data_IF_032773205769
#
_entry.id   IF_032773205769
#
_cell.length_a   1.000
_cell.length_b   1.000
_cell.length_c   1.000
_cell.angle_alpha   90.00
_cell.angle_beta   90.00
_cell.angle_gamma   90.00
#
_symmetry.space_group_name_H-M   'P 1'
#
loop_
_entity.id
_entity.type
_entity.pdbx_description
1 polymer ?
#
# COMPACT_ATOMS: atom_id res chain seq x y z
N UNK A 1 3.81 -5.56 -4.92
CA UNK A 1 2.46 -6.25 -4.24
C UNK A 1 2.27 -7.31 -4.58
N UNK A 2 2.40 -8.01 -6.03
CA UNK A 2 1.70 -9.26 -6.18
C UNK A 2 3.02 -9.97 -5.26
N UNK A 3 4.20 -10.01 -4.99
CA UNK A 3 5.16 -11.09 -4.56
C UNK A 3 4.72 -10.81 -2.69
N UNK A 4 4.10 -10.08 -2.78
CA UNK A 4 3.40 -9.74 -1.17
C UNK A 4 2.49 -10.76 -1.08
N UNK A 5 1.47 -10.78 -1.82
CA UNK A 5 0.20 -11.56 -1.86
C UNK A 5 0.55 -13.13 -2.24
N UNK A 6 1.92 -13.62 -2.80
CA UNK A 6 1.99 -14.86 -3.23
C UNK A 6 2.86 -15.38 -2.11
N UNK A 7 3.46 -14.12 -0.96
CA UNK A 7 4.13 -14.83 0.26
C UNK A 7 3.47 -15.05 1.51
N UNK A 8 2.03 -14.79 1.14
CA UNK A 8 0.77 -15.13 2.51
C UNK A 8 -0.30 -16.14 2.17
N UNK A 9 -0.02 -16.52 0.66
CA UNK A 9 -1.12 -17.38 -0.01
C UNK A 9 -1.56 -18.33 0.97
N UNK A 10 0.00 -19.11 1.56
CA UNK A 10 0.05 -19.94 2.49
C UNK A 10 -0.56 -19.87 3.54
N UNK A 11 -1.29 -18.68 4.50
CA UNK A 11 -1.71 -18.94 5.59
C UNK A 11 -3.14 -18.79 5.20
N UNK A 12 -3.76 -18.71 3.64
CA UNK A 12 -5.10 -19.23 3.52
C UNK A 12 -5.59 -20.69 2.92
N UNK A 13 -6.67 -20.99 3.17
CA UNK A 13 -6.61 -22.49 3.11
C UNK A 13 -7.05 -22.63 1.41
N UNK A 14 -5.68 -23.39 1.00
CA UNK A 14 -5.98 -23.66 -0.21
C UNK A 14 -7.07 -24.13 -1.33
N UNK A 15 -7.74 -24.74 -0.70
CA UNK A 15 -9.29 -25.52 -1.56
C UNK A 15 -10.34 -24.41 -1.36
N UNK A 16 -9.84 -23.48 -1.17
CA UNK A 16 -11.17 -22.22 -0.92
C UNK A 16 -10.53 -21.19 -1.49
N UNK A 17 -8.87 -20.51 -1.15
CA UNK A 17 -8.41 -19.35 -2.11
C UNK A 17 -7.86 -19.65 -3.46
N UNK A 18 -8.27 -18.31 -4.03
CA UNK A 18 -7.11 -18.71 -5.05
C UNK A 18 -7.04 -17.26 -5.37
N UNK A 19 -5.51 -16.69 -5.93
CA UNK A 19 -5.10 -15.42 -6.71
C UNK A 19 -5.00 -15.15 -8.33
N UNK A 20 -6.10 -14.51 -8.61
CA UNK A 20 -5.87 -13.87 -9.78
C UNK A 20 -5.11 -12.26 -9.78
N UNK A 21 -4.78 -12.05 -11.31
CA UNK A 21 -4.40 -10.92 -11.35
C UNK A 21 -5.02 -9.70 -12.50
N UNK A 22 -5.53 -9.00 -12.04
CA UNK A 22 -6.20 -7.81 -12.74
C UNK A 22 -5.45 -6.50 -13.46
N UNK A 23 -5.17 -6.90 -14.58
CA UNK A 23 -4.44 -5.60 -15.02
C UNK A 23 -5.61 -4.49 -15.38
N UNK A 24 -5.83 -3.68 -14.20
CA UNK A 24 -6.71 -2.89 -14.14
C UNK A 24 -5.62 -1.95 -13.56
N UNK A 25 -5.78 -0.16 -14.17
CA UNK A 25 -4.97 0.99 -13.91
C UNK A 25 -5.89 1.52 -12.78
N UNK A 26 -5.40 1.49 -11.39
CA UNK A 26 -6.44 2.82 -10.36
C UNK A 26 -6.60 4.22 -11.73
N UNK A 27 -7.74 4.84 -11.06
CA UNK A 27 -8.15 6.39 -11.19
C UNK A 27 -8.20 7.17 -10.21
N UNK A 28 -8.35 6.70 -8.87
CA UNK A 28 -8.26 7.08 -7.99
C UNK A 28 -9.52 8.19 -7.96
N UNK A 29 -10.81 7.76 -8.36
CA UNK A 29 -11.75 8.37 -8.71
C UNK A 29 -13.03 7.95 -7.45
N UNK A 30 -12.67 7.59 -6.33
CA UNK A 30 -13.18 7.27 -5.23
C UNK A 30 -14.84 6.28 -5.45
N UNK A 31 -15.55 7.10 -5.04
CA UNK A 31 -17.31 6.46 -5.12
C UNK A 31 -17.13 5.64 -6.31
N UNK A 32 -16.97 6.73 -7.55
CA UNK A 32 -17.93 6.11 -8.91
C UNK A 32 -16.66 5.07 -9.14
N UNK A 33 -15.40 4.87 -8.59
CA UNK A 33 -14.49 3.80 -8.91
C UNK A 33 -14.62 2.61 -8.38
N UNK A 34 -15.07 2.84 -7.27
CA UNK A 34 -15.91 1.86 -6.31
C UNK A 34 -17.02 1.04 -7.03
N UNK A 35 -17.97 1.31 -7.68
CA UNK A 35 -19.09 0.94 -8.83
C UNK A 35 -18.36 0.18 -9.56
N UNK A 36 -17.27 1.01 -10.43
CA UNK A 36 -16.70 0.24 -11.71
C UNK A 36 -15.85 -1.21 -10.80
N UNK A 37 -15.30 -0.89 -9.67
CA UNK A 37 -14.60 -1.76 -9.47
C UNK A 37 -15.44 -3.61 -8.97
N UNK A 38 -16.33 -3.20 -8.65
CA UNK A 38 -17.53 -4.04 -8.34
C UNK A 38 -18.02 -4.86 -9.60
N UNK A 39 -18.47 -4.18 -10.64
CA UNK A 39 -18.90 -4.58 -11.94
C UNK A 39 -17.71 -5.26 -12.41
N UNK A 40 -16.73 -4.89 -12.48
CA UNK A 40 -15.57 -5.95 -13.21
C UNK A 40 -15.41 -7.25 -12.47
N UNK A 41 -15.42 -7.09 -10.86
CA UNK A 41 -15.04 -8.41 -10.26
C UNK A 41 -16.78 -9.14 -10.43
N UNK A 42 -17.53 -8.87 -10.86
CA UNK A 42 -18.73 -9.17 -11.04
C UNK A 42 -18.73 -10.21 -12.19
N UNK A 43 -18.53 -9.52 -13.46
CA UNK A 43 -17.83 -9.92 -15.25
C UNK A 43 -16.87 -10.91 -14.61
N UNK A 44 -15.44 -11.37 -13.55
CA UNK A 44 -15.05 -11.99 -13.17
C UNK A 44 -15.81 -13.94 -12.53
N UNK A 45 -17.18 -13.30 -11.86
CA UNK A 45 -17.84 -14.71 -11.55
C UNK A 45 -17.99 -13.95 -9.89
N UNK A 46 -17.53 -12.89 -9.28
CA UNK A 46 -17.65 -12.86 -8.13
C UNK A 46 -19.22 -12.14 -7.89
N UNK A 47 -19.17 -13.11 -6.99
CA UNK A 47 -20.74 -12.72 -6.11
C UNK A 47 -20.65 -11.30 -5.11
N UNK A 48 -19.36 -11.55 -4.52
CA UNK A 48 -19.82 -10.40 -3.05
C UNK A 48 -18.21 -9.81 -3.32
N UNK A 49 -17.85 -8.60 -3.44
CA UNK A 49 -16.81 -7.61 -3.12
C UNK A 49 -16.70 -6.94 -1.81
N UNK A 50 -15.50 -7.06 -1.49
CA UNK A 50 -15.14 -6.32 -0.42
C UNK A 50 -14.85 -4.60 -0.85
N UNK A 51 -15.71 -3.60 -0.33
CA UNK A 51 -15.62 -2.10 -0.03
C UNK A 51 -14.97 -1.36 1.41
N UNK A 52 -13.51 -1.52 0.92
CA UNK A 52 -13.38 -0.94 2.39
C UNK A 52 -13.43 1.13 2.81
N UNK A 53 -12.67 1.19 3.81
CA UNK A 53 -12.46 2.66 4.19
C UNK A 53 -12.04 3.35 2.76
N UNK A 54 -12.38 4.70 2.25
CA UNK A 54 -11.71 5.38 1.41
C UNK A 54 -11.74 4.81 0.50
N UNK A 55 -12.09 3.88 -0.50
CA UNK A 55 -11.88 2.71 -1.62
C UNK A 55 -11.83 3.74 -2.24
N UNK A 56 -10.44 3.57 -3.23
CA UNK A 56 -9.94 4.80 -4.08
C UNK A 56 -10.15 5.97 -4.09
N UNK A 57 -10.09 6.40 -2.99
CA UNK A 57 -10.07 7.96 -2.57
C UNK A 57 -8.99 8.62 -3.28
N UNK A 58 -8.79 9.94 -3.44
CA UNK A 58 -7.58 10.37 -4.41
C UNK A 58 -6.50 11.32 -3.33
N UNK A 59 -7.37 10.68 -1.34
CA UNK A 59 -6.43 11.50 -0.52
C UNK A 59 -7.44 13.32 -0.58
N UNK A 60 -6.40 13.94 -0.51
CA UNK A 60 -6.72 15.61 0.15
C UNK A 60 -6.77 16.50 -1.04
N UNK A 61 -6.98 17.50 -1.24
CA UNK A 61 -7.22 18.29 -2.38
C UNK A 61 -5.69 19.56 -2.32
N UNK A 62 -5.34 20.65 -2.19
CA UNK A 62 -4.22 21.48 -2.45
C UNK A 62 -4.99 22.44 -0.68
N UNK A 63 -5.60 22.53 -0.63
CA UNK A 63 -6.19 23.07 1.32
C UNK A 63 -6.47 21.97 2.23
N UNK A 64 -5.86 20.80 2.15
CA UNK A 64 -5.89 19.44 2.71
C UNK A 64 -7.26 19.22 3.42
N UNK A 65 -8.32 19.25 2.59
CA UNK A 65 -9.44 18.39 2.82
C UNK A 65 -9.64 17.31 2.05
N UNK A 66 -10.46 16.49 2.41
CA UNK A 66 -10.96 14.99 1.91
C UNK A 66 -11.50 15.10 0.95
N UNK A 67 -11.46 14.51 -0.43
CA UNK A 67 -12.51 14.89 -1.69
C UNK A 67 -13.67 14.24 -1.56
N UNK A 68 -13.39 13.34 -0.45
CA UNK A 68 -14.76 12.16 -0.13
C UNK A 68 -14.58 11.86 1.46
N UNK A 69 -15.89 11.60 2.04
CA UNK A 69 -16.14 11.19 3.08
C UNK A 69 -15.43 9.32 3.55
N UNK A 70 -14.94 9.28 4.59
CA UNK A 70 -14.37 7.71 4.62
C UNK A 70 -15.20 6.67 3.99
N UNK A 71 -16.42 6.90 4.03
CA UNK A 71 -17.90 5.84 3.51
C UNK A 71 -18.47 6.18 2.21
N UNK A 72 -18.16 7.36 1.60
CA UNK A 72 -18.73 7.55 0.66
C UNK A 72 -19.10 6.62 -0.49
N UNK A 73 -17.91 6.07 -0.53
CA UNK A 73 -18.03 4.70 -1.22
C UNK A 73 -18.56 3.55 -1.25
N UNK A 74 -18.80 3.30 0.23
CA UNK A 74 -19.99 2.37 0.51
C UNK A 74 -21.50 2.76 0.98
N UNK A 75 -21.66 4.47 0.85
CA UNK A 75 -23.00 4.67 0.75
C UNK A 75 -23.31 4.62 -1.14
N UNK A 76 -22.29 5.23 -1.85
CA UNK A 76 -22.56 5.19 -3.02
C UNK A 76 -23.20 3.69 -3.52
N UNK A 77 -22.22 3.10 -3.56
CA UNK A 77 -22.48 1.34 -3.81
C UNK A 77 -24.26 0.65 -3.38
N UNK A 78 -24.20 1.12 -2.09
CA UNK A 78 -25.80 0.51 -1.43
C UNK A 78 -26.27 1.00 -2.16
N UNK A 79 -26.88 2.53 -3.02
CA UNK A 79 -27.55 2.52 -3.43
C UNK A 79 -28.22 1.90 -5.19
N UNK A 80 -27.27 1.09 -5.51
CA UNK A 80 -26.93 0.40 -7.03
C UNK A 80 -26.44 -0.98 -6.62
N UNK A 81 -26.45 -1.56 -5.35
CA UNK A 81 -26.39 -2.87 -5.22
C UNK A 81 -27.27 -3.71 -5.92
N UNK A 82 -28.59 -3.74 -5.31
CA UNK A 82 -29.48 -4.76 -6.38
C UNK A 82 -29.54 -4.78 -7.92
N UNK A 83 -28.79 -3.25 -8.54
CA UNK A 83 -28.67 -3.51 -9.91
C UNK A 83 -27.66 -3.33 -10.30
N UNK A 84 -26.57 -3.57 -9.93
CA UNK A 84 -25.16 -3.84 -10.05
C UNK A 84 -25.32 -5.57 -9.69
N UNK A 85 -25.95 -6.77 -8.98
CA UNK A 85 -26.34 -7.97 -8.35
C UNK A 85 -24.48 -8.26 -8.45
N UNK A 86 -24.48 -7.88 -7.35
CA UNK A 86 -22.81 -8.10 -6.08
C UNK A 86 -23.17 -7.53 -4.87
N UNK A 87 -22.95 -8.65 -3.89
CA UNK A 87 -23.26 -7.88 -2.20
C UNK A 87 -22.14 -7.16 -1.93
N UNK A 88 -22.27 -6.20 -1.23
CA UNK A 88 -21.03 -5.47 -0.56
C UNK A 88 -21.01 -6.25 0.56
N UNK A 89 -19.73 -5.82 0.69
CA UNK A 89 -18.54 -6.79 1.87
C UNK A 89 -18.12 -5.19 2.67
N UNK A 90 -19.00 -5.03 3.58
CA UNK A 90 -17.86 -3.74 4.59
C UNK A 90 -17.41 -3.87 5.24
N UNK A 91 -16.33 -2.95 5.48
CA UNK A 91 -15.39 -3.02 6.45
C UNK A 91 -14.96 -2.04 8.08
N UNK A 92 -15.12 -2.05 8.53
CA UNK A 92 -15.08 -0.74 9.59
C UNK A 92 -13.95 -0.61 9.26
N UNK A 93 -13.15 0.71 10.25
CA UNK A 93 -12.36 0.87 10.54
C UNK A 93 -11.27 0.11 11.91
N UNK A 94 -10.63 -0.86 11.18
CA UNK A 94 -10.03 -1.95 12.35
C UNK A 94 -8.93 -0.98 13.02
N UNK A 95 -8.29 -1.41 14.54
CA UNK A 95 -7.36 -1.00 15.36
C UNK A 95 -6.97 -2.19 15.81
N UNK A 96 -5.18 -2.45 15.89
CA UNK A 96 -5.12 -2.88 16.98
C UNK A 96 -5.11 -2.75 18.19
N UNK A 97 -5.51 -3.97 19.33
CA UNK A 97 -5.49 -3.54 20.82
C UNK A 97 -4.40 -3.86 21.76
N UNK A 98 -3.87 -3.91 21.72
CA UNK A 98 -2.70 -4.29 22.56
C UNK A 98 -2.88 -5.49 23.70
N UNK A 99 -3.43 -5.04 24.38
CA UNK A 99 -3.93 -6.10 25.45
C UNK A 99 -4.80 -7.10 25.08
N UNK A 100 -5.42 -7.32 24.40
CA UNK A 100 -5.99 -8.54 23.69
C UNK A 100 -5.61 -9.27 22.65
N UNK A 101 -4.19 -8.43 21.68
CA UNK A 101 -3.41 -9.03 21.34
C UNK A 101 -4.18 -8.94 19.61
N UNK A 102 -6.02 -8.29 19.15
CA UNK A 102 -6.07 -8.57 18.32
C UNK A 102 -7.16 -7.25 17.55
N UNK A 103 -6.99 -7.33 16.00
CA UNK A 103 -8.08 -6.22 15.54
C UNK A 103 -9.67 -6.38 16.14
N UNK A 104 -9.69 -5.12 16.66
CA UNK A 104 -11.20 -4.48 16.99
C UNK A 104 -11.79 -3.23 15.83
N UNK A 105 -13.08 -3.23 15.40
CA UNK A 105 -13.42 -1.80 14.88
C UNK A 105 -13.28 -0.91 15.60
N UNK A 106 -12.95 0.19 15.51
CA UNK A 106 -12.10 1.45 15.93
C UNK A 106 -13.86 2.15 17.01
N UNK A 107 -14.84 1.87 16.30
CA UNK A 107 -16.04 2.63 16.88
C UNK A 107 -15.96 1.23 18.09
N UNK A 108 -16.01 0.20 18.20
CA UNK A 108 -16.26 -0.99 18.97
C UNK A 108 -15.31 -0.96 20.89
N UNK A 109 -14.35 -0.63 20.49
CA UNK A 109 -13.51 -0.57 21.41
C UNK A 109 -13.73 0.04 22.75
N UNK A 110 -14.21 -0.70 23.64
CA UNK A 110 -13.73 -0.23 24.90
C UNK A 110 -13.18 -0.20 26.02
N UNK A 111 -13.13 0.14 26.97
CA UNK A 111 -12.08 0.26 28.22
C UNK A 111 -10.80 1.43 28.06
N UNK A 112 -9.84 1.01 28.94
CA UNK A 112 -8.57 1.75 28.79
C UNK A 112 -7.88 0.64 28.46
N UNK A 113 -7.65 0.94 27.18
CA UNK A 113 -6.87 0.13 26.35
C UNK A 113 -5.75 0.65 25.25
N UNK A 114 -4.92 0.45 25.09
CA UNK A 114 -3.59 0.69 24.35
C UNK A 114 -4.27 0.50 22.56
N UNK A 115 -4.48 1.64 22.03
CA UNK A 115 -4.52 1.38 20.32
C UNK A 115 -3.27 1.81 19.78
N UNK A 116 -2.96 0.78 18.99
CA UNK A 116 -1.85 0.93 18.16
C UNK A 116 -2.40 0.88 16.37
N UNK A 117 -1.48 1.84 16.19
CA UNK A 117 -1.39 1.40 14.56
C UNK A 117 -0.32 2.09 13.74
N UNK A 118 -0.34 1.87 12.57
CA UNK A 118 0.77 1.83 11.69
C UNK A 118 0.37 2.76 10.10
N UNK A 119 0.68 3.98 10.23
CA UNK A 119 0.37 4.68 9.26
C UNK A 119 1.14 4.21 7.76
N UNK A 120 0.61 4.00 6.36
CA UNK A 120 1.34 3.87 5.19
C UNK A 120 2.76 4.93 5.14
N UNK A 121 3.11 6.29 5.99
CA UNK A 121 3.73 6.75 5.94
C UNK A 121 5.14 6.13 6.69
N UNK A 122 4.45 6.19 7.61
CA UNK A 122 5.66 5.10 8.98
C UNK A 122 6.37 4.30 8.70
N UNK A 123 4.77 3.40 7.76
CA UNK A 123 5.78 1.89 7.39
C UNK A 123 6.70 2.14 6.18
N UNK A 124 6.56 3.02 5.33
CA UNK A 124 7.65 3.76 4.30
C UNK A 124 9.12 4.62 5.12
N UNK A 125 9.03 5.37 6.59
CA UNK A 125 10.28 5.58 7.28
C UNK A 125 10.62 4.45 7.51
N UNK A 126 10.34 3.42 8.28
CA UNK A 126 10.50 2.17 9.00
C UNK A 126 11.16 1.14 7.99
N UNK A 127 11.15 1.03 6.85
CA UNK A 127 11.33 0.65 5.67
C UNK A 127 12.68 1.18 5.11
N UNK A 128 12.65 2.05 4.91
CA UNK A 128 13.84 3.03 4.32
C UNK A 128 15.11 3.27 5.62
N UNK A 129 14.70 3.30 6.93
CA UNK A 129 15.44 3.14 7.84
C UNK A 129 15.97 2.04 8.50
N UNK A 130 15.28 0.76 7.70
CA UNK A 130 15.51 -0.78 8.50
C UNK A 130 15.02 -0.82 10.01
N UNK A 131 13.89 -0.07 10.23
CA UNK A 131 13.70 -0.09 11.25
C UNK A 131 12.83 -1.35 11.60
N UNK A 132 12.49 -1.73 12.62
CA UNK A 132 11.65 -3.10 13.17
C UNK A 132 10.10 -2.57 12.29
N UNK A 133 9.30 -3.72 11.85
CA UNK A 133 8.14 -4.07 11.62
C UNK A 133 7.29 -5.08 11.81
N UNK A 134 6.22 -4.24 13.37
CA UNK A 134 5.80 -5.37 14.27
C UNK A 134 4.66 -6.72 13.45
N UNK A 135 5.13 -7.78 14.20
CA UNK A 135 4.30 -8.75 13.54
C UNK A 135 2.83 -8.79 13.39
N UNK A 136 2.26 -8.25 14.44
CA UNK A 136 1.07 -7.48 15.11
C UNK A 136 -0.08 -6.73 13.28
N UNK A 137 1.59 -5.98 12.49
CA UNK A 137 1.24 -5.19 11.60
C UNK A 137 0.96 -6.02 10.27
N UNK A 138 2.01 -6.55 10.52
CA UNK A 138 2.52 -6.80 8.95
C UNK A 138 3.01 -8.60 9.18
N UNK A 139 2.94 -9.74 8.29
CA UNK A 139 3.61 -10.92 8.40
C UNK A 139 5.01 -10.92 8.03
N UNK A 140 5.88 -11.65 8.26
CA UNK A 140 6.95 -11.29 8.54
C UNK A 140 7.95 -11.67 7.07
N UNK A 141 7.06 -12.32 6.32
CA UNK A 141 7.41 -12.76 4.81
C UNK A 141 6.92 -11.87 3.91
N UNK A 142 6.03 -11.03 4.40
CA UNK A 142 5.46 -9.74 3.35
C UNK A 142 6.49 -8.83 3.93
N UNK A 143 7.16 -8.75 5.15
CA UNK A 143 7.97 -7.51 5.23
C UNK A 143 9.12 -7.88 4.82
N UNK A 144 9.71 -9.61 4.86
CA UNK A 144 10.81 -9.70 3.71
C UNK A 144 10.73 -9.12 2.03
N UNK A 145 9.71 -9.24 1.76
CA UNK A 145 9.37 -8.75 0.26
C UNK A 145 9.20 -7.12 0.11
N UNK A 146 8.81 -6.84 1.03
CA UNK A 146 9.01 -5.52 0.88
C UNK A 146 10.74 -4.65 1.19
N UNK A 147 11.33 -5.11 1.77
CA UNK A 147 12.69 -5.06 2.19
C UNK A 147 13.04 -5.04 0.76
N UNK A 148 13.14 -6.23 0.19
CA UNK A 148 14.09 -6.49 -1.47
C UNK A 148 13.16 -5.22 -1.91
N UNK A 149 12.26 -5.07 -2.23
CA UNK A 149 11.61 -3.63 -3.06
C UNK A 149 11.91 -2.75 -2.72
N UNK A 150 12.39 -2.30 -1.79
CA UNK A 150 12.60 -1.40 -1.05
C UNK A 150 13.80 -1.16 -0.27
N UNK A 151 15.37 -1.60 -0.67
CA UNK A 151 16.69 -1.63 0.06
C UNK A 151 16.26 0.15 1.01
N UNK A 152 17.63 -0.22 2.13
CA UNK A 152 17.24 0.68 2.88
C UNK A 152 18.30 1.73 2.37
N UNK A 153 18.26 3.09 2.04
CA UNK A 153 19.29 4.30 1.81
C UNK A 153 20.45 3.63 1.54
N UNK A 154 20.77 3.33 2.25
CA UNK A 154 22.54 2.92 2.39
C UNK A 154 22.97 2.04 1.20
N UNK A 155 22.20 1.01 1.13
CA UNK A 155 22.32 -0.04 0.46
C UNK A 155 21.87 0.12 -1.28
N UNK A 156 21.24 1.61 -1.43
CA UNK A 156 20.37 1.70 -3.00
C UNK A 156 21.65 3.02 -3.38
N UNK A 157 21.61 2.37 -4.98
CA UNK A 157 22.89 2.99 -5.89
C UNK A 157 22.19 4.31 -6.06
N UNK A 158 22.85 5.55 -6.15
CA UNK A 158 22.84 7.00 -6.44
C UNK A 158 23.61 7.33 -8.03
N UNK A 159 23.11 7.81 -8.36
CA UNK A 159 23.71 8.65 -9.69
C UNK A 159 23.65 10.17 -9.36
N UNK A 160 25.03 11.11 -9.62
CA UNK A 160 25.81 11.77 -10.08
C UNK A 160 25.69 12.13 -11.58
N UNK A 161 24.45 13.51 -11.24
CA UNK A 161 24.14 14.09 -12.83
C UNK A 161 25.28 15.46 -12.45
N UNK A 162 26.27 15.42 -13.93
CA UNK A 162 26.93 16.52 -13.78
C UNK A 162 26.45 17.96 -15.07
N UNK A 163 25.86 19.02 -14.86
CA UNK A 163 25.32 19.75 -15.31
C UNK A 163 26.51 20.93 -15.65
N UNK A 164 26.41 21.74 -16.96
CA UNK A 164 27.56 23.12 -17.08
C UNK A 164 27.62 23.58 -18.54
N UNK A 165 28.24 24.47 -19.31
CA UNK A 165 28.58 24.68 -20.51
C UNK A 165 29.46 23.45 -21.21
N UNK A 166 29.09 23.20 -22.75
CA UNK A 166 30.54 22.87 -23.01
C UNK A 166 31.60 23.25 -22.91
N UNK A 167 32.52 22.53 -22.76
CA UNK A 167 34.12 22.20 -22.50
C UNK A 167 34.18 22.56 -20.99
N UNK A 168 33.44 22.50 -20.41
CA UNK A 168 33.63 23.33 -18.66
C UNK A 168 34.36 21.94 -17.37
N UNK A 169 34.59 20.68 -17.83
CA UNK A 169 35.59 20.11 -17.80
C UNK A 169 34.91 19.15 -17.12
N UNK A 170 32.91 18.87 -17.35
CA UNK A 170 32.32 17.72 -17.01
C UNK A 170 32.75 16.50 -16.99
N UNK A 171 33.23 15.98 -18.22
CA UNK A 171 33.54 14.40 -18.58
C UNK A 171 34.71 14.28 -17.60
N UNK A 172 35.39 15.27 -17.87
CA UNK A 172 36.97 15.07 -16.59
C UNK A 172 36.77 14.83 -15.32
N UNK A 173 35.97 15.42 -14.76
CA UNK A 173 35.66 15.41 -13.17
C UNK A 173 34.67 14.28 -12.90
N UNK A 174 33.87 14.00 -14.20
CA UNK A 174 32.82 12.87 -13.81
C UNK A 174 33.95 11.44 -13.35
N UNK A 175 35.06 11.03 -15.03
CA UNK A 175 36.37 10.18 -15.18
C UNK A 175 36.59 10.05 -13.80
N UNK A 176 37.21 10.95 -13.17
CA UNK A 176 37.99 11.39 -12.24
C UNK A 176 37.14 10.77 -10.47
N UNK A 177 35.83 11.27 -10.44
CA UNK A 177 35.10 10.54 -9.47
C UNK A 177 34.71 9.89 -9.75
N UNK A 178 34.53 8.77 -10.47
CA UNK A 178 34.48 7.31 -11.30
C UNK A 178 35.51 6.20 -10.41
N UNK A 179 36.83 6.85 -10.83
CA UNK A 179 37.99 5.93 -10.64
C UNK A 179 38.07 6.00 -8.85
N UNK A 180 37.94 7.46 -8.88
CA UNK A 180 37.50 7.41 -7.24
C UNK A 180 36.74 6.70 -5.93
N UNK A 181 35.45 6.78 -6.55
CA UNK A 181 34.52 5.87 -6.16
C UNK A 181 34.86 4.51 -6.41
N UNK A 182 35.40 3.88 -7.34
CA UNK A 182 35.60 2.25 -7.41
C UNK A 182 36.94 2.10 -6.87
N UNK A 183 38.07 2.79 -6.14
CA UNK A 183 38.92 3.12 -5.25
C UNK A 183 38.44 2.67 -4.40
N UNK A 184 37.55 3.27 -3.77
CA UNK A 184 36.76 3.60 -2.19
C UNK A 184 35.59 2.23 -2.30
N UNK A 185 35.52 1.00 -3.01
CA UNK A 185 35.26 -0.22 -3.00
C UNK A 185 33.13 0.43 -3.04
N UNK A 186 32.98 1.13 -2.83
CA UNK A 186 31.53 1.81 -3.38
C UNK A 186 31.23 0.90 -4.35
N UNK A 187 29.40 0.50 -4.20
CA UNK A 187 28.41 0.27 -5.24
C UNK A 187 27.86 0.92 -4.97
#
# INVERSE_FOLDING_TARGET
>A
RVRCYEAVLDKYPQSTTTMSLLNLAMRMAGPREAVWHALIRKNHGCTHFIIGRDHAGPGKNAQGEDFYGPYDAQHLFRKYEDEIGIEMVDFKNMVYVQERAQYEPADEVVGDVTVLSISGTELRRRLSEGLEIPEWFSFPEVVGQLRLSKPQRSKQGFTVFFTGLSGSGKSTIANALMVKLMEMGGR
#
